data_IF_269954906696
#
_entry.id   IF_269954906696
#
_cell.length_a   1.000
_cell.length_b   1.000
_cell.length_c   1.000
_cell.angle_alpha   90.00
_cell.angle_beta   90.00
_cell.angle_gamma   90.00
#
_symmetry.space_group_name_H-M   'P 1'
#
loop_
_entity.id
_entity.type
_entity.pdbx_description
1 polymer ?
#
# COMPACT_ATOMS: atom_id res chain seq x y z
N UNK A 1 -18.21 3.57 13.32
CA UNK A 1 -17.51 4.48 12.09
C UNK A 1 -18.17 5.71 12.09
N UNK A 2 -18.46 6.71 11.78
CA UNK A 2 -18.99 8.36 11.80
C UNK A 2 -18.39 8.74 10.55
N UNK A 3 -19.34 9.64 9.79
CA UNK A 3 -18.82 11.19 8.66
C UNK A 3 -18.97 12.08 9.49
N UNK A 4 -18.32 12.96 8.55
CA UNK A 4 -17.99 14.54 9.35
C UNK A 4 -18.82 15.67 8.49
N UNK A 5 -19.62 16.05 8.94
CA UNK A 5 -20.50 16.53 9.10
C UNK A 5 -20.33 18.63 9.42
N UNK A 6 -20.71 19.63 8.56
CA UNK A 6 -20.81 21.04 8.70
C UNK A 6 -21.89 20.99 10.18
N UNK A 7 -21.51 21.47 10.74
CA UNK A 7 -22.38 22.00 11.90
C UNK A 7 -23.38 22.88 11.85
N UNK A 8 -22.98 23.86 11.12
CA UNK A 8 -23.59 25.23 10.66
C UNK A 8 -24.73 24.95 9.05
N UNK A 9 -24.29 24.30 8.31
CA UNK A 9 -24.89 23.98 7.12
C UNK A 9 -25.53 22.63 7.54
N UNK A 10 -25.13 21.50 7.69
CA UNK A 10 -25.58 20.39 8.20
C UNK A 10 -25.04 19.64 6.68
N UNK A 11 -24.61 20.23 5.80
CA UNK A 11 -23.87 19.25 4.79
C UNK A 11 -22.69 18.37 5.05
N UNK A 12 -22.76 17.53 4.07
CA UNK A 12 -21.13 16.75 4.40
C UNK A 12 -19.91 17.80 4.11
N UNK A 13 -19.09 17.32 5.41
CA UNK A 13 -17.63 18.03 5.73
C UNK A 13 -16.93 17.92 4.13
N UNK A 14 -16.69 18.38 3.28
CA UNK A 14 -15.64 18.45 2.10
C UNK A 14 -14.31 17.34 1.98
N UNK A 15 -13.93 18.09 3.12
CA UNK A 15 -12.75 16.99 3.60
C UNK A 15 -12.77 16.08 4.27
N UNK A 16 -13.66 15.37 4.84
CA UNK A 16 -13.72 13.81 4.83
C UNK A 16 -13.81 12.99 4.10
N UNK A 17 -12.39 12.07 4.66
CA UNK A 17 -11.88 11.10 3.62
C UNK A 17 -13.12 10.14 3.51
N UNK A 18 -14.33 9.98 4.29
CA UNK A 18 -14.68 8.16 4.63
C UNK A 18 -16.04 8.97 3.80
N UNK A 19 -16.43 10.47 3.64
CA UNK A 19 -17.07 11.29 2.65
C UNK A 19 -16.63 10.72 1.16
N UNK A 20 -15.04 10.97 0.96
CA UNK A 20 -15.35 11.23 -0.16
C UNK A 20 -14.74 9.50 -1.06
N UNK A 21 -14.77 8.43 -0.07
CA UNK A 21 -14.54 7.06 -0.55
C UNK A 21 -16.38 6.58 -0.52
N UNK A 22 -17.15 7.52 -0.05
CA UNK A 22 -18.97 6.84 -0.44
C UNK A 22 -19.35 7.78 -1.76
N UNK A 23 -18.62 8.80 -2.00
CA UNK A 23 -18.69 10.00 -3.23
C UNK A 23 -18.02 9.06 -4.73
N UNK A 24 -16.87 8.17 -4.50
CA UNK A 24 -16.42 7.61 -5.32
C UNK A 24 -17.46 6.17 -5.89
N UNK A 25 -17.93 5.46 -4.59
CA UNK A 25 -18.64 4.46 -5.07
C UNK A 25 -19.98 4.93 -5.87
N UNK A 26 -20.48 6.03 -4.95
CA UNK A 26 -21.18 6.49 -6.46
C UNK A 26 -21.39 7.35 -7.37
N UNK A 27 -20.03 7.51 -7.46
CA UNK A 27 -20.01 7.80 -8.55
C UNK A 27 -19.51 7.08 -10.01
N UNK A 28 -18.64 5.82 -9.33
CA UNK A 28 -19.01 4.62 -9.96
C UNK A 28 -20.85 4.08 -10.61
N UNK A 29 -21.52 4.29 -9.60
CA UNK A 29 -22.92 4.13 -10.66
C UNK A 29 -22.86 4.92 -10.76
N UNK A 30 -23.04 6.16 -10.68
CA UNK A 30 -23.32 7.32 -11.86
C UNK A 30 -22.90 7.02 -13.25
N UNK A 31 -21.78 6.01 -13.38
CA UNK A 31 -21.57 6.06 -14.74
C UNK A 31 -21.61 4.97 -15.48
N UNK A 32 -22.44 4.17 -14.81
CA UNK A 32 -23.16 2.94 -15.33
C UNK A 32 -21.59 1.98 -15.89
N UNK A 33 -20.78 2.31 -15.55
CA UNK A 33 -20.19 1.24 -16.12
C UNK A 33 -19.76 0.00 -14.99
N UNK A 34 -20.69 0.04 -13.90
CA UNK A 34 -20.43 -0.95 -12.96
C UNK A 34 -21.45 -0.63 -11.44
N UNK A 35 -21.55 -1.51 -10.78
CA UNK A 35 -22.76 -0.93 -9.65
C UNK A 35 -22.03 -1.27 -8.23
N UNK A 36 -20.71 -1.85 -8.34
CA UNK A 36 -19.95 -2.35 -6.85
C UNK A 36 -18.45 -2.29 -7.32
N UNK A 37 -17.22 -1.78 -6.38
CA UNK A 37 -16.22 -2.05 -6.76
C UNK A 37 -15.99 -2.84 -5.67
N UNK A 38 -14.89 -3.73 -5.84
CA UNK A 38 -14.60 -4.57 -4.75
C UNK A 38 -12.74 -4.17 -4.20
N UNK A 39 -12.18 -3.89 -3.21
CA UNK A 39 -11.28 -3.89 -2.61
C UNK A 39 -10.77 -4.65 -2.02
N UNK A 40 -9.29 -5.22 -1.95
CA UNK A 40 -8.50 -6.42 -0.97
C UNK A 40 -7.25 -5.69 -1.04
N UNK A 41 -7.03 -5.40 0.40
CA UNK A 41 -5.49 -5.00 0.41
C UNK A 41 -4.56 -6.06 1.23
N UNK A 42 -3.68 -6.10 1.05
CA UNK A 42 -2.71 -7.16 1.46
C UNK A 42 -1.49 -5.78 2.42
N UNK A 43 -1.73 -5.77 3.63
CA UNK A 43 -1.02 -5.00 4.35
C UNK A 43 0.08 -5.55 5.29
N UNK A 44 0.99 -5.46 4.62
CA UNK A 44 1.82 -5.95 5.51
C UNK A 44 2.68 -5.01 6.77
N UNK A 45 3.18 -5.36 7.82
CA UNK A 45 3.60 -4.68 8.84
C UNK A 45 4.68 -5.54 9.50
N UNK A 46 6.08 -4.10 10.59
CA UNK A 46 6.62 -5.32 11.24
C UNK A 46 6.05 -5.15 12.96
N UNK A 47 6.45 -5.75 13.38
CA UNK A 47 7.03 -6.09 15.16
C UNK A 47 7.94 -5.81 15.35
N UNK A 48 8.53 -4.99 16.41
CA UNK A 48 9.81 -4.91 17.24
C UNK A 48 9.45 -5.14 18.90
N UNK A 49 10.81 -5.30 19.66
CA UNK A 49 10.63 -5.77 20.87
C UNK A 49 10.85 -4.02 21.40
N UNK A 50 12.08 -3.40 20.71
CA UNK A 50 12.42 -2.05 21.10
C UNK A 50 12.92 -0.99 19.78
N UNK A 51 11.73 0.16 20.00
CA UNK A 51 12.03 1.38 18.89
C UNK A 51 12.59 2.38 19.97
N UNK A 52 13.99 3.10 19.85
CA UNK A 52 14.39 4.84 19.94
C UNK A 52 14.51 5.71 19.02
N UNK A 53 14.34 6.29 18.85
CA UNK A 53 14.45 7.66 17.78
C UNK A 53 14.84 8.70 18.89
N UNK A 54 15.58 9.52 17.73
CA UNK A 54 16.14 10.61 18.13
C UNK A 54 16.58 12.18 17.18
N UNK A 55 15.55 13.09 17.40
CA UNK A 55 15.62 14.39 16.41
C UNK A 55 15.85 15.44 17.20
N UNK A 56 16.64 15.95 17.69
CA UNK A 56 17.33 17.02 18.26
C UNK A 56 18.62 17.84 18.10
N UNK A 57 18.75 18.65 18.81
CA UNK A 57 20.48 19.67 19.03
C UNK A 57 21.51 18.42 19.05
N UNK A 58 21.52 17.30 19.52
CA UNK A 58 22.55 16.54 20.01
C UNK A 58 22.75 15.57 19.39
N UNK A 59 22.25 15.00 18.47
CA UNK A 59 21.68 14.11 17.53
C UNK A 59 20.42 13.69 16.80
N UNK A 60 20.68 13.13 15.66
CA UNK A 60 19.42 12.41 14.82
C UNK A 60 19.64 11.00 14.61
N UNK A 61 18.22 9.79 14.51
CA UNK A 61 18.58 9.08 14.47
C UNK A 61 17.74 8.33 14.43
N UNK A 62 18.03 6.35 14.98
CA UNK A 62 16.82 5.56 15.32
C UNK A 62 17.81 4.41 15.67
N UNK A 63 17.19 3.69 16.23
CA UNK A 63 17.44 2.28 16.83
C UNK A 63 16.61 1.10 16.75
N UNK A 64 16.50 0.09 15.97
CA UNK A 64 15.17 -1.16 16.58
C UNK A 64 15.75 -2.49 16.99
N UNK A 65 15.38 -3.32 17.76
CA UNK A 65 15.60 -4.07 18.17
C UNK A 65 14.46 -5.62 17.96
N UNK A 66 14.47 -6.38 17.76
CA UNK A 66 13.80 -7.90 18.20
C UNK A 66 14.26 -9.27 18.24
N UNK A 67 13.89 -9.97 18.95
CA UNK A 67 14.16 -11.51 19.31
C UNK A 67 14.77 -12.44 17.74
N UNK A 68 14.35 -11.72 16.56
CA UNK A 68 14.25 -12.03 15.19
C UNK A 68 15.45 -11.64 14.20
N UNK A 69 15.85 -10.62 15.27
CA UNK A 69 17.09 -9.43 14.16
C UNK A 69 18.46 -10.22 14.11
N UNK A 70 18.63 -10.40 13.02
CA UNK A 70 20.35 -11.09 12.77
C UNK A 70 21.03 -10.50 13.67
N UNK A 71 21.05 -8.97 13.62
CA UNK A 71 21.65 -8.26 14.58
C UNK A 71 22.27 -9.12 16.14
N UNK A 72 21.24 -9.71 16.60
CA UNK A 72 20.90 -10.56 17.79
C UNK A 72 21.60 -11.88 17.53
N UNK A 73 22.14 -12.09 16.50
CA UNK A 73 22.74 -13.77 17.02
C UNK A 73 24.02 -13.97 17.72
N UNK A 74 24.69 -13.37 17.97
CA UNK A 74 26.15 -12.85 19.14
C UNK A 74 25.95 -12.26 20.00
N UNK A 75 24.36 -12.18 20.63
CA UNK A 75 23.55 -11.50 21.90
C UNK A 75 23.82 -12.49 22.82
N UNK A 76 24.24 -11.89 24.36
CA UNK A 76 24.00 -12.32 25.08
C UNK A 76 22.55 -12.20 26.13
N UNK A 77 21.95 -13.14 25.87
CA UNK A 77 20.61 -13.45 27.30
C UNK A 77 20.71 -13.55 28.48
N UNK A 78 20.14 -13.43 29.43
CA UNK A 78 20.34 -13.76 30.51
C UNK A 78 19.57 -15.27 30.81
N UNK A 79 18.40 -16.02 30.19
CA UNK A 79 18.66 -17.72 29.68
C UNK A 79 19.40 -18.07 28.79
N UNK A 80 20.70 -17.72 27.93
CA UNK A 80 21.09 -17.79 26.97
C UNK A 80 20.60 -17.38 25.37
N UNK A 81 21.67 -17.53 24.83
CA UNK A 81 20.82 -17.47 22.95
C UNK A 81 20.67 -18.63 22.30
N UNK A 82 19.32 -19.02 22.33
CA UNK A 82 18.65 -19.96 21.22
C UNK A 82 18.81 -20.07 19.98
N UNK A 83 19.31 -18.48 19.13
CA UNK A 83 20.21 -18.58 17.99
C UNK A 83 18.76 -19.16 16.74
N UNK A 84 17.46 -19.56 17.23
CA UNK A 84 16.64 -19.68 15.88
C UNK A 84 16.25 -18.46 15.21
N UNK A 85 16.97 -17.79 14.69
CA UNK A 85 16.52 -16.46 13.83
C UNK A 85 16.32 -16.26 12.51
N UNK A 86 15.91 -16.03 11.70
CA UNK A 86 15.24 -15.44 10.37
C UNK A 86 16.82 -14.98 9.90
N UNK A 87 17.30 -14.93 8.76
CA UNK A 87 18.53 -14.53 8.35
C UNK A 87 17.51 -13.22 7.61
N UNK A 88 18.31 -12.05 6.91
CA UNK A 88 17.94 -11.10 6.67
C UNK A 88 17.19 -11.82 4.92
N UNK A 89 15.99 -11.25 4.50
CA UNK A 89 15.34 -11.86 3.68
C UNK A 89 14.78 -13.43 3.56
N UNK A 90 15.02 -13.66 4.82
CA UNK A 90 14.82 -14.94 5.52
C UNK A 90 14.15 -15.25 5.94
N UNK A 91 12.60 -14.37 6.32
CA UNK A 91 11.49 -14.68 7.06
C UNK A 91 10.76 -15.40 6.39
N UNK A 92 9.84 -15.84 5.15
CA UNK A 92 9.36 -16.26 4.49
C UNK A 92 9.00 -18.07 4.62
N UNK A 93 8.25 -18.19 5.35
CA UNK A 93 7.87 -19.58 5.84
C UNK A 93 8.57 -20.83 6.50
N UNK A 94 9.94 -19.63 7.23
CA UNK A 94 10.38 -21.24 8.53
C UNK A 94 9.54 -21.41 9.50
N UNK A 95 9.39 -22.63 9.80
CA UNK A 95 8.36 -23.04 11.06
C UNK A 95 9.22 -22.25 12.59
N UNK A 96 8.27 -22.38 13.29
CA UNK A 96 8.87 -22.23 14.78
C UNK A 96 10.05 -23.21 15.16
N UNK A 97 10.97 -22.94 15.83
CA UNK A 97 10.89 -21.53 16.43
C UNK A 97 12.12 -19.97 15.98
N UNK A 98 11.99 -20.65 14.82
CA UNK A 98 12.79 -19.52 13.86
C UNK A 98 11.25 -18.12 13.74
N UNK A 99 10.45 -18.67 13.11
CA UNK A 99 8.91 -17.86 13.42
C UNK A 99 8.52 -17.80 14.89
N UNK A 100 9.08 -16.62 15.15
CA UNK A 100 8.65 -16.16 16.91
C UNK A 100 7.14 -15.88 16.88
N UNK A 101 6.86 -15.25 15.83
CA UNK A 101 5.78 -14.29 16.28
C UNK A 101 4.08 -15.62 15.49
N UNK A 102 4.03 -16.94 15.35
CA UNK A 102 3.07 -17.61 14.83
C UNK A 102 1.50 -17.46 16.30
N UNK A 103 1.85 -17.22 17.47
CA UNK A 103 0.47 -17.40 18.39
C UNK A 103 0.16 -15.96 17.98
N UNK A 104 1.40 -14.72 18.17
CA UNK A 104 0.78 -13.14 17.99
C UNK A 104 0.09 -13.29 17.12
N UNK A 105 0.30 -13.98 15.76
CA UNK A 105 -0.51 -13.30 14.60
C UNK A 105 -1.91 -14.15 14.83
N UNK A 106 -1.41 -15.29 15.35
CA UNK A 106 -3.12 -16.30 15.18
C UNK A 106 -3.93 -15.31 16.06
N UNK A 107 -3.76 -14.44 17.29
CA UNK A 107 -4.32 -14.04 18.42
C UNK A 107 -4.85 -12.40 17.48
N UNK A 108 -3.88 -11.94 16.73
CA UNK A 108 -4.14 -10.75 15.63
C UNK A 108 -5.75 -11.36 15.25
N UNK A 109 -5.35 -12.34 14.23
CA UNK A 109 -6.48 -12.80 13.38
C UNK A 109 -8.05 -13.03 14.19
N UNK A 110 -7.58 -13.47 15.26
CA UNK A 110 -8.96 -14.24 16.23
C UNK A 110 -9.75 -13.04 16.76
N UNK A 111 -8.93 -12.04 17.04
CA UNK A 111 -9.65 -10.12 17.74
C UNK A 111 -9.60 -10.25 16.12
N UNK A 112 -9.67 -9.77 15.28
CA UNK A 112 -9.98 -9.62 13.90
C UNK A 112 -11.62 -9.95 13.99
N UNK A 113 -11.72 -10.93 13.67
CA UNK A 113 -13.00 -12.17 13.65
C UNK A 113 -13.82 -11.34 14.55
N UNK A 114 -13.08 -11.54 15.76
CA UNK A 114 -14.44 -10.82 16.55
C UNK A 114 -14.55 -9.57 16.76
N UNK A 115 -14.08 -8.72 16.10
CA UNK A 115 -14.47 -7.31 15.38
C UNK A 115 -14.97 -7.15 13.80
N UNK A 116 -15.85 -8.19 13.51
CA UNK A 116 -16.43 -8.68 12.36
C UNK A 116 -15.86 -8.56 10.81
N UNK A 117 -14.42 -8.80 11.10
CA UNK A 117 -13.22 -8.66 9.94
C UNK A 117 -13.75 -10.31 9.31
N UNK A 118 -13.10 -10.67 8.45
CA UNK A 118 -13.22 -12.02 7.59
C UNK A 118 -11.49 -11.87 6.65
N UNK A 119 -10.96 -12.84 7.78
CA UNK A 119 -9.70 -13.13 7.41
C UNK A 119 -9.64 -14.38 6.81
N UNK A 120 -8.25 -14.91 5.88
CA UNK A 120 -8.19 -16.12 5.29
C UNK A 120 -6.88 -16.53 5.47
N UNK A 121 -5.81 -15.93 5.85
CA UNK A 121 -4.65 -16.05 6.09
C UNK A 121 -3.90 -15.42 7.25
N UNK A 122 -2.62 -16.15 7.83
CA UNK A 122 -1.63 -15.08 8.35
C UNK A 122 -0.07 -15.82 8.09
N UNK A 123 0.86 -14.93 8.05
CA UNK A 123 2.06 -15.67 7.71
C UNK A 123 3.18 -14.37 8.33
N UNK A 124 4.67 -15.15 8.23
CA UNK A 124 5.43 -14.50 8.03
C UNK A 124 5.80 -13.72 6.68
N UNK A 125 6.80 -12.71 6.75
CA UNK A 125 6.85 -11.82 5.44
C UNK A 125 8.41 -11.98 5.27
N UNK A 126 9.24 -11.48 4.16
CA UNK A 126 10.49 -11.75 3.52
C UNK A 126 11.68 -11.22 5.06
N UNK A 127 11.35 -10.06 5.59
CA UNK A 127 12.35 -9.46 6.05
C UNK A 127 11.77 -10.27 7.93
N UNK A 128 13.14 -10.23 8.24
CA UNK A 128 13.00 -10.30 10.10
C UNK A 128 12.27 -9.56 10.90
N UNK A 129 10.96 -10.11 11.60
CA UNK A 129 10.23 -9.51 12.17
C UNK A 129 8.70 -8.89 11.59
N UNK A 130 8.67 -9.26 9.90
CA UNK A 130 8.18 -8.75 9.54
C UNK A 130 6.61 -9.69 9.39
N UNK A 131 5.29 -9.23 8.65
CA UNK A 131 4.28 -9.99 9.12
C UNK A 131 3.26 -9.63 7.99
N UNK A 132 2.56 -10.37 7.57
CA UNK A 132 1.18 -10.34 7.01
C UNK A 132 -0.29 -10.72 7.67
N UNK A 133 -1.00 -10.33 7.54
CA UNK A 133 -2.32 -11.34 8.00
C UNK A 133 -3.21 -10.85 6.56
N UNK A 134 -3.92 -11.88 5.93
CA UNK A 134 -4.68 -11.71 5.29
C UNK A 134 -6.38 -11.48 5.75
N UNK A 135 -6.91 -10.42 4.92
CA UNK A 135 -8.39 -10.09 4.88
C UNK A 135 -9.19 -10.40 3.47
N UNK A 136 -10.31 -10.61 3.63
CA UNK A 136 -10.91 -10.49 2.41
C UNK A 136 -12.11 -9.49 2.15
N UNK A 137 -11.85 -9.56 0.76
CA UNK A 137 -11.92 -8.33 0.09
C UNK A 137 -13.59 -7.45 0.34
N UNK A 138 -13.93 -6.49 0.31
CA UNK A 138 -15.47 -6.38 1.03
C UNK A 138 -15.30 -4.90 -0.41
N UNK A 139 -16.74 -4.02 -0.21
CA UNK A 139 -16.44 -2.89 -1.18
C UNK A 139 -15.85 -1.80 -0.63
N UNK A 140 -14.97 -1.04 -1.37
CA UNK A 140 -14.09 0.24 -1.25
C UNK A 140 -14.46 0.80 0.68
N UNK A 141 -15.59 1.08 0.86
CA UNK A 141 -15.77 1.35 1.84
C UNK A 141 -15.57 0.42 3.22
N UNK A 142 -16.68 -0.40 3.12
CA UNK A 142 -16.01 -1.22 4.21
C UNK A 142 -14.85 -1.98 3.90
N UNK A 143 -13.78 -2.33 2.98
CA UNK A 143 -12.53 -2.43 3.12
C UNK A 143 -11.96 -1.14 3.69
N UNK A 144 -11.94 -0.25 3.57
CA UNK A 144 -10.93 1.32 4.02
C UNK A 144 -11.89 0.93 5.73
N UNK A 145 -12.87 1.21 5.83
CA UNK A 145 -13.09 0.70 7.61
C UNK A 145 -12.31 -0.65 8.13
N UNK A 146 -12.50 -1.39 7.52
CA UNK A 146 -11.99 -2.65 7.91
C UNK A 146 -10.31 -2.60 8.04
N UNK A 147 -9.40 -1.93 6.74
CA UNK A 147 -8.64 -1.45 7.21
C UNK A 147 -7.61 -0.81 8.28
N UNK A 148 -8.82 0.34 8.80
CA UNK A 148 -8.74 0.80 10.23
C UNK A 148 -8.39 -0.16 11.67
N UNK A 149 -9.76 -0.93 11.44
CA UNK A 149 -9.73 -1.77 12.52
C UNK A 149 -8.55 -3.12 12.57
N UNK A 150 -7.95 -3.36 11.33
CA UNK A 150 -6.69 -3.97 11.12
C UNK A 150 -5.64 -3.74 11.41
N UNK A 151 -5.26 -1.92 11.93
CA UNK A 151 -4.39 -1.28 11.97
C UNK A 151 -4.61 -1.31 13.62
N UNK A 152 -5.80 -1.45 13.83
CA UNK A 152 -5.81 -1.11 15.61
C UNK A 152 -5.52 -2.50 15.93
N UNK A 153 -5.95 -3.64 15.50
CA UNK A 153 -5.92 -4.90 16.46
C UNK A 153 -4.06 -5.19 16.11
N UNK A 154 -3.52 -4.88 15.06
CA UNK A 154 -2.55 -5.12 15.11
C UNK A 154 -1.56 -4.43 15.94
N UNK A 155 -2.06 -3.09 16.55
CA UNK A 155 -0.85 -2.27 16.86
C UNK A 155 -1.28 -2.70 18.78
N UNK A 156 -2.44 -2.53 18.64
CA UNK A 156 -3.09 -3.14 20.10
C UNK A 156 -3.09 -4.55 20.88
N UNK A 157 -2.77 -5.57 20.00
CA UNK A 157 -2.55 -6.93 20.09
C UNK A 157 -0.39 -6.99 20.57
N UNK A 158 0.30 -6.14 19.34
CA UNK A 158 1.64 -6.65 19.53
C UNK A 158 1.55 -5.80 21.15
N UNK A 159 1.14 -4.66 21.13
CA UNK A 159 1.47 -3.67 22.55
C UNK A 159 1.33 -4.56 23.79
N UNK A 160 -0.04 -5.32 23.76
CA UNK A 160 -0.42 -6.62 24.40
C UNK A 160 0.95 -7.40 24.71
N UNK A 161 1.29 -8.21 23.94
CA UNK A 161 2.07 -8.97 24.16
C UNK A 161 3.44 -8.21 23.96
N UNK A 162 3.53 -6.88 24.61
CA UNK A 162 4.86 -6.57 25.08
C UNK A 162 5.87 -5.80 23.38
N UNK A 163 5.40 -6.03 22.68
CA UNK A 163 5.92 -5.22 21.42
C UNK A 163 5.45 -4.21 20.48
N UNK A 164 6.15 -3.26 19.64
CA UNK A 164 5.86 -2.34 18.65
C UNK A 164 5.69 -2.68 17.68
N UNK A 165 4.22 -2.55 17.06
CA UNK A 165 3.98 -2.88 15.90
C UNK A 165 4.05 -1.10 14.91
N UNK A 166 4.27 -1.83 13.34
CA UNK A 166 4.39 -0.51 12.77
C UNK A 166 4.15 -1.02 10.99
N UNK A 167 3.31 0.21 10.54
CA UNK A 167 2.95 -0.02 9.04
C UNK A 167 4.15 0.68 8.08
N UNK A 168 5.33 1.14 8.47
CA UNK A 168 5.92 2.50 7.92
C UNK A 168 6.13 1.50 6.90
N UNK A 169 6.44 1.88 5.65
CA UNK A 169 7.13 1.27 4.53
C UNK A 169 8.25 0.68 4.29
N UNK A 170 9.44 1.68 4.95
CA UNK A 170 10.99 1.32 5.09
C UNK A 170 11.56 1.30 6.28
N UNK A 171 11.73 0.86 7.46
CA UNK A 171 11.90 0.33 8.29
C UNK A 171 13.83 0.03 8.48
N UNK A 172 13.86 -0.90 7.65
CA UNK A 172 15.11 -1.41 7.91
C UNK A 172 15.46 -1.52 5.96
N UNK A 173 16.65 -0.44 5.82
CA UNK A 173 17.00 0.03 4.56
C UNK A 173 17.77 -1.65 4.08
N UNK A 174 18.18 -2.41 4.31
CA UNK A 174 18.52 -3.66 3.87
C UNK A 174 18.07 -4.92 3.49
N UNK A 175 16.61 -4.82 4.09
CA UNK A 175 15.54 -5.72 4.31
C UNK A 175 14.27 -5.47 3.18
N UNK A 176 13.55 -6.35 3.47
CA UNK A 176 12.38 -5.91 2.52
C UNK A 176 11.17 -4.64 3.29
N UNK A 177 10.83 -4.20 2.61
CA UNK A 177 9.81 -3.29 3.23
C UNK A 177 8.46 -3.81 3.32
N UNK A 178 7.73 -2.48 3.94
CA UNK A 178 5.54 -3.00 4.13
C UNK A 178 5.17 -2.37 2.94
N UNK A 179 4.30 -3.17 2.41
CA UNK A 179 3.48 -2.39 0.87
C UNK A 179 1.99 -2.77 1.72
N UNK A 180 1.01 -2.26 0.77
CA UNK A 180 -0.61 -2.58 1.02
C UNK A 180 -0.73 -2.82 -0.55
N UNK A 181 -0.31 -4.06 -0.63
CA UNK A 181 -0.77 -4.37 -2.71
C UNK A 181 -2.27 -4.50 -2.06
N UNK A 182 -3.13 -4.21 -3.69
CA UNK A 182 -4.57 -3.43 -3.33
C UNK A 182 -4.70 -4.44 -4.29
N UNK A 183 -5.65 -5.11 -4.54
CA UNK A 183 -6.39 -6.12 -5.24
C UNK A 183 -7.91 -5.12 -5.66
N UNK A 184 -8.35 -5.19 -6.65
CA UNK A 184 -9.50 -4.11 -7.31
C UNK A 184 -10.47 -5.27 -8.54
N UNK A 185 -11.31 -4.66 -8.01
CA UNK A 185 -12.38 -5.05 -9.52
C UNK A 185 -13.96 -4.77 -9.06
N UNK A 186 -14.24 -4.60 -10.69
CA UNK A 186 -15.38 -3.81 -10.81
C UNK A 186 -16.46 -5.06 -11.25
N UNK A 187 -17.49 -5.21 -10.64
CA UNK A 187 -18.56 -5.48 -10.84
C UNK A 187 -20.22 -4.88 -11.27
N UNK A 188 -21.04 -5.93 -12.42
CA UNK A 188 -22.24 -4.76 -12.71
C UNK A 188 -23.40 -6.19 -12.64
N UNK A 189 -24.15 -6.37 -11.75
CA UNK A 189 -25.37 -7.00 -11.34
C UNK A 189 -24.72 -8.09 -11.23
N UNK A 190 -23.56 -8.23 -10.20
CA UNK A 190 -23.02 -9.79 -9.66
C UNK A 190 -22.39 -10.42 -10.91
N UNK A 191 -21.94 -9.55 -11.85
CA UNK A 191 -20.61 -10.23 -12.50
C UNK A 191 -20.18 -9.14 -12.97
N UNK A 192 -18.72 -9.78 -12.91
CA UNK A 192 -16.98 -8.98 -13.14
C UNK A 192 -17.43 -8.52 -14.06
N UNK A 193 -16.28 -7.19 -14.16
CA UNK A 193 -16.48 -6.57 -15.47
C UNK A 193 -15.28 -6.63 -16.12
N UNK A 194 -14.36 -7.31 -15.33
CA UNK A 194 -12.79 -7.28 -15.47
C UNK A 194 -12.34 -8.50 -16.22
N UNK A 195 -13.71 -9.60 -16.36
CA UNK A 195 -13.08 -10.77 -16.44
C UNK A 195 -13.39 -10.44 -18.17
N UNK A 196 -12.43 -11.89 -18.96
CA UNK A 196 -13.09 -11.51 -20.51
C UNK A 196 -12.33 -12.39 -21.02
N UNK A 197 -11.34 -12.15 -22.53
CA UNK A 197 -11.00 -13.11 -23.54
C UNK A 197 -9.58 -12.30 -24.20
N UNK A 198 -8.98 -11.34 -23.29
CA UNK A 198 -7.52 -10.56 -23.66
C UNK A 198 -6.91 -11.54 -23.03
N UNK A 199 -5.77 -10.55 -22.88
CA UNK A 199 -4.44 -11.34 -22.28
C UNK A 199 -4.73 -11.53 -20.82
N UNK A 200 -4.16 -12.96 -20.23
CA UNK A 200 -4.68 -13.57 -18.99
C UNK A 200 -6.26 -13.58 -18.74
N UNK A 201 -6.78 -13.55 -19.51
CA UNK A 201 -8.43 -13.47 -19.18
C UNK A 201 -9.34 -12.49 -18.74
N UNK A 202 -8.37 -10.97 -19.29
CA UNK A 202 -8.75 -9.80 -18.84
C UNK A 202 -10.02 -9.58 -20.18
N UNK A 203 -10.80 -8.49 -19.26
CA UNK A 203 -12.31 -7.96 -20.67
C UNK A 203 -10.86 -6.18 -20.87
N UNK A 204 -11.29 -5.45 -21.97
CA UNK A 204 -10.98 -4.78 -22.34
C UNK A 204 -11.21 -3.17 -21.23
N UNK A 205 -12.33 -3.20 -20.66
CA UNK A 205 -12.66 -2.57 -19.46
C UNK A 205 -11.10 -2.63 -18.42
N UNK A 206 -10.93 -4.38 -17.91
CA UNK A 206 -9.73 -4.25 -17.53
C UNK A 206 -8.80 -3.53 -17.42
N UNK A 207 -7.96 -3.93 -18.77
CA UNK A 207 -7.00 -3.06 -19.47
C UNK A 207 -7.01 -1.74 -19.55
N UNK A 208 -8.34 -1.05 -20.25
CA UNK A 208 -8.58 0.71 -19.58
C UNK A 208 -8.36 0.67 -18.48
N UNK A 209 -8.54 0.27 -17.06
CA UNK A 209 -8.46 0.63 -16.03
C UNK A 209 -7.21 0.73 -15.60
N UNK A 210 -6.41 -0.40 -15.70
CA UNK A 210 -5.40 -0.79 -16.00
C UNK A 210 -4.18 0.86 -16.84
N UNK A 211 -5.07 1.20 -17.43
CA UNK A 211 -4.68 2.05 -18.39
C UNK A 211 -4.35 3.78 -17.91
N UNK A 212 -5.53 3.79 -17.09
CA UNK A 212 -5.75 4.82 -16.88
C UNK A 212 -4.94 5.01 -15.05
N UNK A 213 -4.74 3.71 -14.30
CA UNK A 213 -4.05 3.87 -13.45
C UNK A 213 -2.21 4.28 -13.52
N UNK A 214 -2.13 3.40 -14.68
CA UNK A 214 -0.68 3.88 -14.89
C UNK A 214 -0.54 5.33 -15.39
N UNK A 215 -1.52 5.85 -16.17
CA UNK A 215 -1.57 7.33 -16.88
C UNK A 215 -1.19 8.33 -15.84
N UNK A 216 -2.36 7.96 -14.53
CA UNK A 216 -2.23 8.89 -13.03
C UNK A 216 -1.16 8.37 -12.32
N UNK A 217 -0.53 7.46 -12.12
CA UNK A 217 0.09 7.00 -10.95
C UNK A 217 0.78 7.85 -10.39
N UNK A 218 1.26 8.85 -11.06
CA UNK A 218 2.42 9.59 -10.05
C UNK A 218 1.81 10.67 -9.33
N UNK A 219 0.57 11.10 -9.57
CA UNK A 219 -0.75 11.86 -9.29
C UNK A 219 -1.08 11.18 -7.98
N UNK A 220 -1.27 9.69 -7.86
CA UNK A 220 -2.00 8.38 -7.71
C UNK A 220 -0.79 8.24 -6.29
N UNK A 221 0.51 7.95 -6.33
CA UNK A 221 1.77 7.74 -5.22
C UNK A 221 1.44 9.52 -4.03
N UNK A 222 0.73 10.56 -4.42
CA UNK A 222 0.61 11.10 -3.47
C UNK A 222 -0.38 10.69 -2.06
N UNK A 223 -1.47 9.72 -2.58
CA UNK A 223 -2.34 9.27 -1.36
C UNK A 223 -1.84 8.03 -1.33
N UNK A 224 -1.33 6.79 -2.20
CA UNK A 224 -1.06 5.85 -2.03
C UNK A 224 0.23 5.14 -1.23
N UNK A 225 1.04 6.61 -1.84
CA UNK A 225 2.68 6.36 -0.89
C UNK A 225 3.02 7.95 -0.13
N UNK A 226 1.96 7.80 1.08
CA UNK A 226 1.47 9.59 1.47
C UNK A 226 3.02 9.87 2.16
N UNK A 227 3.97 9.14 2.56
CA UNK A 227 5.04 9.66 3.54
C UNK A 227 6.47 9.90 2.11
N UNK A 228 7.52 10.59 3.29
CA UNK A 228 9.16 10.00 2.57
C UNK A 228 9.33 9.37 2.94
N UNK A 229 9.20 8.28 3.44
CA UNK A 229 9.76 6.88 4.36
C UNK A 229 8.96 5.73 2.89
N UNK A 230 7.71 5.94 2.12
CA UNK A 230 7.31 5.28 1.20
C UNK A 230 8.36 5.56 0.18
N UNK A 231 8.84 6.27 -0.40
CA UNK A 231 10.10 6.24 -0.98
C UNK A 231 11.57 5.47 -0.92
N UNK A 232 11.71 5.36 0.12
CA UNK A 232 12.68 4.67 0.67
C UNK A 232 12.38 3.19 0.13
N UNK A 233 11.23 2.83 0.36
CA UNK A 233 10.77 1.34 0.24
C UNK A 233 10.46 1.05 -1.66
N UNK A 234 10.10 2.03 -2.31
CA UNK A 234 10.14 2.00 -3.77
C UNK A 234 11.51 2.30 -4.64
N UNK A 235 12.66 1.64 -4.24
CA UNK A 235 13.64 1.54 -5.08
C UNK A 235 13.82 0.25 -5.90
N UNK A 236 14.67 -0.13 -6.51
CA UNK A 236 15.16 -1.30 -7.78
C UNK A 236 15.73 -2.43 -6.18
N UNK A 237 15.24 -3.75 -6.59
CA UNK A 237 15.84 -5.09 -5.39
C UNK A 237 15.42 -5.36 -4.23
N UNK A 238 14.24 -4.96 -4.28
CA UNK A 238 13.60 -5.29 -2.75
C UNK A 238 12.11 -5.81 -2.62
N UNK A 239 12.03 -6.02 -4.58
CA UNK A 239 10.43 -6.73 -4.18
C UNK A 239 9.53 -5.44 -4.65
N UNK A 240 9.85 -4.38 -4.42
CA UNK A 240 9.49 -3.18 -4.62
C UNK A 240 9.31 -2.90 -5.99
N UNK A 241 7.95 -2.28 -6.59
CA UNK A 241 7.55 -2.13 -7.81
C UNK A 241 7.74 -0.70 -8.52
N UNK A 242 8.86 -0.24 -9.09
CA UNK A 242 9.25 0.78 -9.49
C UNK A 242 8.42 1.16 -10.96
N UNK A 243 8.47 0.26 -11.78
CA UNK A 243 7.94 0.17 -12.93
C UNK A 243 6.81 -0.02 -13.23
N UNK A 244 5.86 0.98 -14.17
CA UNK A 244 4.39 1.23 -14.48
C UNK A 244 4.51 0.23 -15.55
N UNK A 245 4.13 -0.80 -14.96
CA UNK A 245 3.69 -1.99 -16.31
C UNK A 245 2.56 -3.06 -15.62
N UNK A 246 2.22 -3.90 -16.71
CA UNK A 246 1.15 -5.01 -15.99
C UNK A 246 1.76 -6.43 -16.30
N UNK A 247 1.60 -7.34 -16.07
CA UNK A 247 1.77 -8.59 -15.95
C UNK A 247 1.48 -9.76 -15.01
N UNK A 248 0.90 -10.88 -15.57
CA UNK A 248 0.43 -12.35 -14.66
C UNK A 248 1.53 -12.80 -14.10
N UNK A 249 3.11 -12.79 -14.64
CA UNK A 249 3.99 -13.79 -14.00
C UNK A 249 5.08 -12.70 -13.47
N UNK A 250 5.52 -11.74 -13.41
CA UNK A 250 5.95 -10.87 -13.22
C UNK A 250 6.19 -9.69 -12.14
N UNK A 251 6.76 -9.98 -11.31
CA UNK A 251 6.33 -9.33 -9.82
C UNK A 251 7.24 -8.02 -9.65
N UNK A 252 8.20 -7.55 -10.69
CA UNK A 252 9.25 -6.01 -10.85
C UNK A 252 7.61 -5.45 -11.23
N UNK A 253 6.52 -6.19 -11.92
CA UNK A 253 5.23 -4.74 -12.38
C UNK A 253 4.78 -4.17 -11.12
N UNK A 254 4.19 -2.81 -11.73
CA UNK A 254 3.33 -1.94 -10.47
C UNK A 254 2.11 -2.73 -10.45
N UNK A 255 1.72 -3.56 -11.61
CA UNK A 255 0.19 -3.94 -11.63
C UNK A 255 0.53 -5.51 -12.48
N UNK A 256 0.28 -6.07 -10.95
CA UNK A 256 0.23 -7.59 -10.75
C UNK A 256 -1.19 -8.21 -11.74
N UNK A 257 -1.37 -9.42 -12.42
CA UNK A 257 -2.73 -10.12 -12.66
C UNK A 257 -2.60 -11.47 -12.15
N UNK A 258 -3.32 -11.47 -10.76
CA UNK A 258 -3.40 -12.36 -9.96
C UNK A 258 -3.94 -14.29 -10.81
N UNK A 259 -3.20 -15.03 -10.75
CA UNK A 259 -3.48 -16.52 -11.30
C UNK A 259 -4.91 -16.90 -10.09
N UNK A 260 -5.81 -16.63 -10.74
CA UNK A 260 -7.08 -17.50 -9.95
C UNK A 260 -7.55 -18.34 -11.28
N UNK A 261 -8.54 -19.18 -10.77
CA UNK A 261 -9.90 -19.76 -10.83
C UNK A 261 -11.08 -19.15 -11.07
N UNK A 262 -11.59 -19.09 -12.96
CA UNK A 262 -12.79 -18.66 -13.09
C UNK A 262 -12.67 -17.07 -13.09
N UNK A 263 -14.16 -16.39 -13.81
CA UNK A 263 -14.30 -15.02 -14.08
C UNK A 263 -14.09 -14.35 -12.33
N UNK A 264 -14.80 -14.87 -11.35
CA UNK A 264 -15.16 -14.35 -10.46
C UNK A 264 -13.71 -14.18 -9.78
N UNK A 265 -12.72 -14.86 -9.85
CA UNK A 265 -11.38 -13.97 -9.21
C UNK A 265 -10.78 -13.17 -9.95
N UNK A 266 -10.87 -12.88 -11.01
CA UNK A 266 -10.59 -11.64 -12.06
C UNK A 266 -10.01 -10.24 -11.15
N UNK A 267 -9.14 -9.75 -11.34
CA UNK A 267 -9.04 -8.46 -10.44
C UNK A 267 -7.25 -8.01 -10.94
N UNK A 268 -7.26 -7.08 -10.36
CA UNK A 268 -6.16 -6.42 -10.64
C UNK A 268 -5.28 -6.06 -9.67
N UNK A 269 -3.86 -6.45 -8.77
CA UNK A 269 -3.07 -6.12 -8.53
C UNK A 269 -2.26 -4.90 -8.23
N UNK A 270 -2.50 -3.80 -7.67
CA UNK A 270 -1.36 -2.40 -7.44
C UNK A 270 -0.56 -2.32 -6.27
N UNK A 271 0.51 -3.10 -6.41
CA UNK A 271 1.70 -3.42 -5.62
C UNK A 271 2.53 -2.24 -4.90
N UNK A 272 2.38 -0.75 -5.40
CA UNK A 272 2.94 -0.06 -5.19
C UNK A 272 1.96 1.27 -4.02
N UNK A 273 1.07 0.75 -4.11
CA UNK A 273 0.32 1.49 -2.41
C UNK A 273 1.32 0.68 -1.44
N UNK A 274 1.65 1.54 -0.38
CA UNK A 274 1.85 1.13 1.26
C UNK A 274 0.32 1.18 2.34
N UNK A 275 1.10 0.90 3.41
CA UNK A 275 0.17 1.15 4.72
C UNK A 275 -0.23 2.43 5.49
N UNK A 276 1.10 3.23 5.18
CA UNK A 276 0.91 4.56 5.64
C UNK A 276 0.10 5.30 4.94
N UNK A 277 -0.82 4.87 3.89
CA UNK A 277 -1.95 5.61 2.58
C UNK A 277 -3.15 5.43 3.43
N UNK A 278 -3.80 7.00 3.40
CA UNK A 278 -5.35 7.17 3.92
C UNK A 278 -6.25 5.78 3.07
N UNK A 279 -6.97 4.83 3.86
CA UNK A 279 -7.58 3.84 2.51
C UNK A 279 -8.01 4.58 2.17
N UNK A 280 -9.51 5.26 2.46
CA UNK A 280 -10.14 6.34 1.86
C UNK A 280 -9.79 6.95 0.46
N UNK A 281 -8.85 8.06 1.06
CA UNK A 281 -8.31 8.49 -0.29
C UNK A 281 -7.52 7.60 -1.10
N UNK A 282 -6.77 6.68 -0.98
CA UNK A 282 -6.18 5.85 -1.52
C UNK A 282 -6.66 4.98 -2.67
N UNK A 283 -7.96 4.47 -2.27
CA UNK A 283 -8.80 3.23 -2.95
C UNK A 283 -9.75 4.29 -3.77
N UNK A 284 -10.03 5.67 -3.15
CA UNK A 284 -11.08 6.26 -4.26
C UNK A 284 -10.38 7.28 -5.07
N UNK A 285 -9.20 7.41 -5.11
CA UNK A 285 -7.99 7.85 -5.96
C UNK A 285 -7.69 6.79 -7.12
N UNK A 286 -7.26 5.49 -6.34
CA UNK A 286 -7.02 4.40 -7.60
C UNK A 286 -8.62 3.93 -8.54
N UNK A 287 -9.49 4.08 -7.23
CA UNK A 287 -10.84 3.83 -8.69
C UNK A 287 -10.88 5.27 -9.61
N UNK A 288 -10.97 6.40 -8.99
CA UNK A 288 -11.53 7.91 -10.43
C UNK A 288 -10.36 7.56 -11.74
N UNK A 289 -9.12 7.46 -10.83
CA UNK A 289 -7.94 7.77 -12.33
C UNK A 289 -8.21 5.95 -13.20
N UNK A 290 -8.93 4.99 -12.58
CA UNK A 290 -9.15 3.39 -13.28
C UNK A 290 -10.47 3.80 -14.28
N UNK A 291 -11.22 4.58 -13.86
CA UNK A 291 -12.55 5.11 -14.49
C UNK A 291 -12.17 5.92 -15.27
N UNK A 292 -11.29 6.85 -15.35
CA UNK A 292 -10.67 8.07 -16.30
C UNK A 292 -10.45 7.03 -17.43
N UNK A 293 -9.18 6.42 -17.41
CA UNK A 293 -8.92 4.97 -18.34
C UNK A 293 -10.17 4.27 -18.86
N UNK A 294 -11.15 3.58 -18.16
CA UNK A 294 -12.30 3.20 -18.63
C UNK A 294 -12.98 4.32 -19.67
N UNK A 295 -13.03 5.68 -19.07
CA UNK A 295 -13.83 6.27 -20.12
C UNK A 295 -13.17 6.91 -21.10
N UNK A 296 -12.12 7.30 -20.99
CA UNK A 296 -11.06 7.50 -22.26
C UNK A 296 -10.44 6.83 -23.08
N UNK A 297 -10.72 5.14 -22.87
CA UNK A 297 -10.32 4.51 -23.20
C UNK A 297 -8.61 4.18 -23.59
N UNK A 298 -8.19 4.39 -22.79
CA UNK A 298 -6.16 4.44 -22.14
C UNK A 298 -6.01 3.15 -22.51
N UNK A 299 -5.44 2.35 -23.21
CA UNK A 299 -4.38 1.03 -23.46
C UNK A 299 -2.94 1.35 -22.91
N UNK A 300 -3.07 0.47 -21.95
CA UNK A 300 -2.43 0.68 -20.81
C UNK A 300 -0.64 -0.53 -21.46
N UNK A 301 -0.75 0.02 -22.67
CA UNK A 301 0.44 -0.41 -23.93
C UNK A 301 0.41 -2.80 -23.72
N UNK A 302 1.73 -3.14 -24.27
CA UNK A 302 1.11 -4.57 -23.90
C UNK A 302 2.26 -5.01 -22.97
N UNK A 303 1.88 -6.22 -22.41
CA UNK A 303 2.36 -6.90 -21.16
C UNK A 303 3.27 -7.00 -21.12
N UNK A 304 4.24 -6.70 -19.68
CA UNK A 304 5.59 -6.90 -19.81
C UNK A 304 6.40 -8.37 -18.71
N UNK A 305 5.91 -9.34 -19.99
CA UNK A 305 6.29 -10.53 -19.03
C UNK A 305 7.70 -10.62 -18.80
N UNK A 306 8.66 -9.72 -19.55
CA UNK A 306 10.30 -10.28 -18.79
C UNK A 306 10.77 -9.39 -17.42
N UNK A 307 11.56 -10.20 -16.80
CA UNK A 307 12.10 -9.89 -15.73
C UNK A 307 12.55 -8.30 -15.44
N UNK A 308 12.24 -7.64 -15.42
CA UNK A 308 12.08 -5.70 -15.59
C UNK A 308 13.48 -5.86 -15.10
N UNK A 309 13.82 -5.62 -13.86
CA UNK A 309 15.44 -5.99 -13.25
C UNK A 309 16.48 -6.43 -14.56
N UNK A 310 16.32 -7.14 -15.48
CA UNK A 310 17.47 -7.75 -16.16
C UNK A 310 17.36 -7.28 -17.29
N UNK A 311 15.96 -6.05 -17.52
CA UNK A 311 15.75 -5.07 -18.96
C UNK A 311 17.48 -4.08 -18.90
N UNK A 312 18.06 -4.28 -20.48
CA UNK A 312 19.27 -3.30 -20.49
C UNK A 312 18.61 -1.57 -19.86
N UNK A 313 19.71 -0.68 -19.67
CA UNK A 313 19.35 0.79 -19.04
C UNK A 313 18.48 1.49 -20.53
N UNK A 314 18.58 1.13 -21.55
CA UNK A 314 17.92 1.89 -22.82
C UNK A 314 16.60 1.04 -22.97
N UNK A 315 16.29 0.05 -22.53
CA UNK A 315 15.39 0.32 -22.28
C UNK A 315 14.06 -0.07 -21.22
N UNK A 316 15.07 -0.09 -19.98
CA UNK A 316 14.46 0.71 -18.84
C UNK A 316 13.90 1.79 -18.69
N UNK A 317 14.46 3.22 -19.29
CA UNK A 317 14.51 4.58 -19.60
C UNK A 317 13.37 4.67 -19.83
N UNK A 318 12.91 4.27 -21.19
CA UNK A 318 11.44 4.34 -21.37
C UNK A 318 10.01 3.44 -21.10
N UNK A 319 10.39 3.40 -19.95
CA UNK A 319 9.20 2.04 -19.16
C UNK A 319 8.76 3.44 -18.23
N UNK A 320 7.75 3.94 -17.58
CA UNK A 320 7.47 4.88 -17.03
C UNK A 320 7.38 4.32 -15.41
N UNK A 321 8.33 5.14 -14.97
CA UNK A 321 7.60 4.61 -13.50
C UNK A 321 6.99 5.57 -12.21
N UNK A 322 6.68 5.06 -11.50
CA UNK A 322 6.14 6.13 -10.00
C UNK A 322 7.13 6.83 -9.80
N UNK A 323 6.78 7.70 -8.69
CA UNK A 323 7.02 8.94 -8.51
C UNK A 323 8.55 8.40 -7.12
N UNK A 324 9.88 8.80 -7.33
CA UNK A 324 10.71 8.84 -6.85
C UNK A 324 11.27 9.83 -5.57
N UNK A 325 9.85 10.59 -4.98
CA UNK A 325 9.92 11.61 -3.67
C UNK A 325 8.71 11.50 -3.70
N UNK A 326 7.91 12.43 -2.26
CA UNK A 326 7.03 13.17 -2.07
C UNK A 326 7.05 14.15 -2.37
N UNK A 327 7.95 15.03 -2.75
CA UNK A 327 7.73 16.01 -3.73
C UNK A 327 7.53 15.81 -5.10
N UNK A 328 8.49 15.48 -5.58
CA UNK A 328 7.55 14.93 -7.11
C UNK A 328 6.14 14.27 -7.06
N UNK A 329 5.37 13.75 -6.09
CA UNK A 329 3.98 13.15 -5.68
C UNK A 329 2.94 14.32 -5.72
N UNK A 330 3.42 15.28 -4.88
CA UNK A 330 2.83 16.35 -4.71
C UNK A 330 2.75 17.24 -5.80
N UNK A 331 3.55 17.25 -6.88
CA UNK A 331 3.75 18.21 -7.84
C UNK A 331 3.26 17.65 -9.00
N UNK A 332 2.83 16.23 -8.92
CA UNK A 332 2.27 15.76 -10.30
C UNK A 332 1.15 15.51 -9.91
N UNK A 333 0.91 15.67 -8.51
CA UNK A 333 -0.63 15.99 -8.23
C UNK A 333 -1.12 16.90 -8.35
N UNK A 334 -0.66 17.86 -8.21
CA UNK A 334 -0.89 19.14 -8.88
C UNK A 334 -0.75 19.49 -9.78
N UNK A 335 -0.41 18.88 -10.99
CA UNK A 335 -0.82 18.65 -12.43
C UNK A 335 -1.31 18.27 -12.95
N UNK A 336 -1.98 17.07 -11.80
CA UNK A 336 -2.65 16.05 -12.43
C UNK A 336 -3.91 15.25 -11.90
N UNK A 337 -4.53 16.54 -11.04
CA UNK A 337 -5.59 16.41 -10.33
C UNK A 337 -7.06 16.23 -10.79
N UNK A 338 -6.72 16.77 -12.14
CA UNK A 338 -7.95 16.47 -12.86
C UNK A 338 -9.28 16.03 -12.63
N UNK A 339 -8.61 14.65 -13.06
CA UNK A 339 -9.52 13.24 -12.98
C UNK A 339 -10.32 12.46 -11.62
N UNK A 340 -9.50 13.15 -10.28
CA UNK A 340 -10.37 13.52 -9.51
C UNK A 340 -11.66 14.38 -8.84
N UNK A 341 -11.40 15.11 -9.55
CA UNK A 341 -12.39 16.38 -9.45
C UNK A 341 -13.85 16.11 -10.41
N UNK A 342 -13.94 14.79 -10.88
CA UNK A 342 -15.09 14.15 -11.50
C UNK A 342 -16.41 13.93 -10.71
N UNK A 343 -17.50 14.19 -10.55
CA UNK A 343 -18.48 13.75 -9.73
C UNK A 343 -18.69 14.49 -8.35
N UNK A 344 -17.50 15.24 -8.12
CA UNK A 344 -17.09 16.08 -7.15
C UNK A 344 -16.99 15.31 -6.21
N UNK A 345 -15.97 14.03 -6.59
CA UNK A 345 -15.54 13.22 -5.42
C UNK A 345 -14.45 13.57 -4.43
N UNK A 346 -13.38 14.23 -5.18
CA UNK A 346 -12.40 15.03 -4.46
C UNK A 346 -12.85 16.28 -5.05
N UNK A 347 -12.23 17.08 -4.04
CA UNK A 347 -12.97 18.95 -4.08
C UNK A 347 -11.34 19.25 -4.44
N UNK A 348 -11.52 20.36 -5.16
CA UNK A 348 -10.05 21.00 -5.05
C UNK A 348 -9.27 21.64 -3.60
N UNK A 349 -10.18 22.49 -2.94
CA UNK A 349 -9.96 22.25 -1.57
C UNK A 349 -9.54 21.64 -0.45
N UNK A 350 -10.08 19.99 -0.74
CA UNK A 350 -9.54 18.52 -0.14
C UNK A 350 -8.34 18.47 -0.59
N UNK A 351 -8.43 18.84 -1.90
CA UNK A 351 -6.85 18.28 -2.62
C UNK A 351 -5.31 19.52 -2.33
N UNK A 352 -5.95 20.52 -2.08
CA UNK A 352 -4.88 21.59 -1.88
C UNK A 352 -4.69 21.72 -0.29
N UNK A 353 -6.09 21.55 0.53
CA UNK A 353 -5.43 21.16 2.17
C UNK A 353 -4.60 19.85 2.49
N UNK A 354 -4.70 18.94 1.55
CA UNK A 354 -4.34 17.46 1.86
C UNK A 354 -2.52 17.83 1.43
N UNK A 355 -2.25 18.40 0.49
CA UNK A 355 -0.85 18.97 -0.22
C UNK A 355 -0.11 19.95 0.83
N UNK A 356 -0.76 20.83 1.69
CA UNK A 356 -0.14 21.82 2.32
C UNK A 356 0.60 20.47 3.84
N UNK A 357 -0.60 19.75 4.28
CA UNK A 357 -0.20 19.17 5.10
C UNK A 357 1.21 17.96 5.15
N UNK A 358 1.04 17.79 3.35
CA UNK A 358 2.52 16.92 2.86
C UNK A 358 3.62 17.90 2.76
N UNK A 359 3.31 18.83 2.17
CA UNK A 359 4.41 19.80 2.25
C UNK A 359 5.48 19.85 3.59
N UNK A 360 4.83 20.05 4.59
CA UNK A 360 5.05 20.48 6.23
C UNK A 360 6.09 19.05 6.43
N UNK A 361 5.87 17.78 6.11
CA UNK A 361 6.29 16.49 6.30
C UNK A 361 7.96 16.39 5.22
N UNK A 362 7.60 17.09 4.28
CA UNK A 362 8.57 16.80 2.57
C UNK A 362 9.95 17.86 3.23
N UNK A 363 8.96 18.87 3.63
CA UNK A 363 10.04 20.13 4.09
C UNK A 363 10.87 19.94 5.31
N UNK A 364 10.41 19.15 6.56
CA UNK A 364 11.04 18.92 7.48
C UNK A 364 12.31 17.29 7.34
N UNK A 365 11.69 16.73 6.27
CA UNK A 365 12.94 15.65 6.17
C UNK A 365 13.87 16.39 5.65
N UNK A 366 13.69 17.27 4.28
CA UNK A 366 14.60 17.74 3.62
C UNK A 366 15.56 18.79 3.64
N UNK A 367 15.46 19.38 5.67
CA UNK A 367 15.95 20.51 6.03
C UNK A 367 16.35 19.58 6.96
N UNK A 368 16.57 18.38 7.17
CA UNK A 368 16.92 17.71 8.66
C UNK A 368 18.01 17.06 8.47
N UNK A 369 19.18 17.66 8.42
CA UNK A 369 20.77 16.60 8.42
C UNK A 369 20.37 14.88 8.62
N UNK A 370 21.25 14.40 8.38
CA UNK A 370 20.96 13.11 8.52
C UNK A 370 22.17 12.56 8.20
N UNK A 371 22.24 10.81 9.41
CA UNK A 371 23.10 10.77 9.52
C UNK A 371 24.07 9.80 8.19
N UNK A 372 23.96 9.81 7.05
CA UNK A 372 24.35 9.01 6.12
C UNK A 372 24.76 10.70 5.15
N UNK A 373 24.67 11.77 5.64
CA UNK A 373 25.15 12.35 4.96
C UNK A 373 27.11 12.82 5.92
N UNK A 374 27.11 12.39 6.92
CA UNK A 374 28.29 12.41 7.84
C UNK A 374 28.92 11.36 7.31
N UNK A 375 28.44 10.06 7.28
CA UNK A 375 29.34 9.09 6.52
C UNK A 375 30.01 9.44 5.22
N UNK A 376 29.45 10.03 4.43
CA UNK A 376 29.51 10.31 3.27
C UNK A 376 30.54 11.75 2.63
N UNK A 377 30.29 12.67 3.61
CA UNK A 377 31.45 14.44 3.35
C UNK A 377 31.61 13.85 5.33
#
# INVERSE_FOLDING_TARGET
FCDIYDPATGDRYSRDPRGTARLAEAYLKSTGIGDTIYVGPEAEFFMFDDVRFEDGYAGSGYSIDDIELPTNSGREYEAGNMAHRPRAKGGYFPVAPVDSAVDIRAEMVSTMVEMGLKCDKHHHEVAAAQHELGVIFGTLVETADNMQIYKYVVHQVAHAYGKTATFMPKPIKSDNGSGMHTHMSIWEKGKPTFAGNGYAGLSDTCLYFIGGVIKHAKALNAFTNPTTNSYKRLVPGFEAPVLLAYSARNRSASCRIPYGAGEKAKRVEFRFPDAMANPYLAYAALLMAGLDGIQNKIHPGEAMDKNLYDLPPAELANVPTVCGSLREALESLEADHAFLLKGDVFTKDQIDAYAELKWEEVLRVETTPCPVEFDMY
#
